data_IF_551086400293
#
_entry.id   IF_551086400293
#
_cell.length_a   1.000
_cell.length_b   1.000
_cell.length_c   1.000
_cell.angle_alpha   90.00
_cell.angle_beta   90.00
_cell.angle_gamma   90.00
#
_symmetry.space_group_name_H-M   'P 1'
#
loop_
_entity.id
_entity.type
_entity.pdbx_description
1 polymer ?
#
# COMPACT_ATOMS: atom_id res chain seq x y z
N UNK A 1 20.55 49.42 -4.27
CA UNK A 1 20.63 49.34 -2.62
C UNK A 1 19.41 48.98 -2.36
N UNK A 2 19.06 47.40 -2.53
CA UNK A 2 17.65 46.38 -2.15
C UNK A 2 18.54 45.23 -1.93
N UNK A 3 18.97 44.88 -1.13
CA UNK A 3 19.36 43.60 -0.76
C UNK A 3 18.29 42.39 -0.41
N UNK A 4 17.65 41.90 -1.31
CA UNK A 4 16.26 40.97 -1.21
C UNK A 4 16.94 39.94 -0.31
N UNK A 5 16.46 40.13 1.14
CA UNK A 5 17.08 38.90 2.30
C UNK A 5 16.26 37.29 1.56
N UNK A 6 17.16 36.78 1.21
CA UNK A 6 16.64 35.20 1.22
C UNK A 6 17.24 34.54 2.50
N UNK A 7 15.60 34.85 2.94
CA UNK A 7 15.70 34.27 4.77
C UNK A 7 16.54 32.57 5.11
N UNK A 8 17.34 32.81 4.82
CA UNK A 8 18.26 31.36 4.94
C UNK A 8 17.56 30.87 6.51
N UNK A 9 16.55 30.14 6.24
CA UNK A 9 16.14 29.39 7.05
C UNK A 9 16.46 28.05 7.44
N UNK A 10 17.09 27.99 8.90
CA UNK A 10 18.03 27.20 9.34
C UNK A 10 17.93 25.68 8.86
N UNK A 11 18.95 25.68 7.64
CA UNK A 11 18.43 24.36 7.21
C UNK A 11 18.86 23.17 8.14
N UNK A 12 17.88 21.99 8.98
CA UNK A 12 18.12 21.45 9.94
C UNK A 12 19.18 20.19 9.61
N UNK A 13 19.61 19.89 10.91
CA UNK A 13 20.97 19.50 10.52
C UNK A 13 20.80 17.90 11.18
N UNK A 14 20.19 17.18 9.63
CA UNK A 14 19.49 15.91 9.62
C UNK A 14 20.79 15.29 9.93
N UNK A 15 20.26 13.74 10.66
CA UNK A 15 21.20 12.80 11.00
C UNK A 15 21.67 12.47 9.89
N UNK A 16 22.79 11.88 9.54
CA UNK A 16 23.35 10.94 8.30
C UNK A 16 23.14 9.19 8.45
N UNK A 17 23.47 8.68 8.06
CA UNK A 17 22.92 6.68 8.55
C UNK A 17 24.05 5.72 7.52
N UNK A 18 25.91 6.86 8.18
CA UNK A 18 26.49 5.87 7.03
C UNK A 18 26.50 4.29 7.20
N UNK A 19 26.76 3.41 5.90
CA UNK A 19 26.21 2.36 6.15
C UNK A 19 25.10 1.66 6.17
N UNK A 20 23.57 1.97 6.23
CA UNK A 20 22.79 2.09 6.59
C UNK A 20 22.31 0.90 6.18
N UNK A 21 21.64 -0.52 6.31
CA UNK A 21 21.05 -1.32 5.52
C UNK A 21 19.54 -1.04 5.34
N UNK A 22 19.19 -1.76 4.27
CA UNK A 22 17.30 -1.72 3.92
C UNK A 22 17.07 -1.91 5.50
N UNK A 23 17.42 -3.39 6.06
CA UNK A 23 17.11 -3.97 6.75
C UNK A 23 16.68 -2.92 8.42
N UNK A 24 17.23 -2.33 8.20
CA UNK A 24 16.94 -0.63 9.43
C UNK A 24 15.76 -0.48 9.48
N UNK A 25 15.02 -0.25 8.52
CA UNK A 25 13.68 0.30 8.14
C UNK A 25 12.58 -0.62 7.19
N UNK A 26 13.29 -1.73 6.63
CA UNK A 26 12.30 -2.52 6.09
C UNK A 26 11.06 -3.08 7.18
N UNK A 27 9.74 -2.83 6.65
CA UNK A 27 8.60 -3.11 7.00
C UNK A 27 8.82 -5.20 7.00
N UNK A 28 8.59 -5.80 8.34
CA UNK A 28 8.70 -7.11 8.75
C UNK A 28 7.76 -7.97 6.96
N UNK A 29 6.38 -7.53 7.05
CA UNK A 29 6.08 -8.15 5.65
C UNK A 29 6.03 -8.02 4.52
N UNK A 30 7.86 -6.99 4.49
CA UNK A 30 7.99 -6.63 3.16
C UNK A 30 9.44 -7.62 2.98
N UNK A 31 9.79 -7.53 3.90
CA UNK A 31 10.72 -8.84 4.17
C UNK A 31 10.50 -10.06 3.70
N UNK A 32 9.40 -10.65 4.93
CA UNK A 32 8.62 -11.66 4.45
C UNK A 32 8.22 -12.24 3.27
N UNK A 33 7.67 -11.66 2.45
CA UNK A 33 7.07 -11.77 1.01
C UNK A 33 8.29 -11.64 0.27
N UNK A 34 9.62 -10.92 0.07
CA UNK A 34 10.20 -10.83 -0.69
C UNK A 34 10.94 -12.38 -0.50
N UNK A 35 11.52 -13.12 0.43
CA UNK A 35 12.26 -14.09 1.10
C UNK A 35 11.09 -15.26 0.45
N UNK A 36 9.91 -14.77 0.55
CA UNK A 36 8.61 -16.06 0.23
C UNK A 36 9.10 -16.22 -1.22
N UNK A 37 8.74 -14.99 -1.81
CA UNK A 37 8.76 -15.14 -3.78
C UNK A 37 10.29 -16.12 -4.05
N UNK A 38 11.15 -15.46 -3.10
CA UNK A 38 12.70 -16.42 -3.98
C UNK A 38 12.37 -17.61 -3.56
N UNK A 39 11.79 -17.98 -2.24
CA UNK A 39 11.80 -19.50 -2.31
C UNK A 39 10.99 -20.25 -2.81
N UNK A 40 10.41 -19.15 -4.11
CA UNK A 40 9.07 -20.36 -5.22
C UNK A 40 10.17 -21.65 -6.30
N UNK A 41 10.47 -23.12 -6.36
CA UNK A 41 11.08 -23.28 -7.24
C UNK A 41 10.86 -22.80 -8.74
N UNK A 42 12.35 -22.30 -9.25
CA UNK A 42 12.49 -21.87 -10.88
C UNK A 42 12.00 -20.36 -10.41
N UNK A 43 12.07 -19.77 -9.49
CA UNK A 43 12.19 -18.33 -9.49
C UNK A 43 12.93 -17.59 -10.05
N UNK A 44 14.42 -18.22 -9.77
CA UNK A 44 15.81 -17.34 -10.13
C UNK A 44 15.40 -17.74 -11.59
N UNK A 45 15.22 -18.37 -12.47
CA UNK A 45 14.80 -19.05 -14.02
C UNK A 45 13.84 -18.09 -14.95
N UNK A 46 12.69 -17.59 -13.85
CA UNK A 46 11.64 -16.83 -14.68
C UNK A 46 11.94 -15.52 -13.98
N UNK A 47 13.25 -15.14 -13.29
CA UNK A 47 13.01 -13.57 -13.25
C UNK A 47 14.51 -13.36 -14.52
N UNK A 48 15.16 -14.16 -14.19
CA UNK A 48 16.30 -13.96 -15.62
C UNK A 48 15.83 -14.18 -16.23
N UNK A 49 14.79 -14.82 -16.81
CA UNK A 49 14.12 -14.75 -18.61
C UNK A 49 13.60 -13.62 -18.40
N UNK A 50 12.65 -12.89 -17.29
CA UNK A 50 11.90 -11.73 -17.16
C UNK A 50 12.99 -10.21 -17.31
N UNK A 51 13.98 -10.40 -16.96
CA UNK A 51 14.80 -9.30 -16.63
C UNK A 51 16.02 -9.52 -18.31
N UNK A 52 16.20 -10.46 -19.34
CA UNK A 52 16.48 -10.51 -19.97
C UNK A 52 15.50 -10.15 -21.25
N UNK A 53 14.11 -9.98 -20.80
CA UNK A 53 13.13 -9.33 -21.58
C UNK A 53 13.02 -7.94 -21.41
N UNK A 54 13.04 -7.89 -20.60
CA UNK A 54 13.58 -5.92 -20.12
C UNK A 54 13.84 -4.70 -20.56
N UNK A 55 14.06 -4.46 -21.57
CA UNK A 55 14.47 -3.21 -22.11
C UNK A 55 14.81 -1.82 -21.49
N UNK A 56 15.66 -2.20 -20.30
CA UNK A 56 16.14 -0.79 -19.25
C UNK A 56 16.45 -0.01 -20.48
N UNK A 57 17.44 -0.11 -21.65
CA UNK A 57 17.78 1.07 -22.27
C UNK A 57 16.98 1.52 -23.01
N UNK A 58 15.89 0.98 -23.26
CA UNK A 58 14.34 1.85 -24.05
C UNK A 58 13.95 2.40 -22.48
N UNK A 59 13.89 2.04 -21.64
CA UNK A 59 13.18 2.76 -20.42
C UNK A 59 13.67 4.10 -19.97
N UNK A 60 15.07 3.74 -20.63
CA UNK A 60 16.32 5.01 -20.07
C UNK A 60 16.16 6.27 -20.87
N UNK A 61 15.90 5.71 -22.21
CA UNK A 61 15.58 6.24 -23.52
C UNK A 61 14.28 7.10 -23.56
N UNK A 62 13.37 6.19 -22.84
CA UNK A 62 12.06 6.87 -23.05
C UNK A 62 12.05 8.17 -21.81
N UNK A 63 12.51 8.26 -20.88
CA UNK A 63 12.34 9.71 -20.46
C UNK A 63 13.67 10.66 -20.53
N UNK A 64 14.27 9.78 -20.76
CA UNK A 64 15.31 10.61 -22.11
C UNK A 64 15.17 11.66 -22.65
N UNK A 65 13.74 10.95 -23.47
CA UNK A 65 13.18 11.76 -24.75
C UNK A 65 11.71 12.93 -24.21
N UNK A 66 11.16 12.45 -23.52
CA UNK A 66 9.67 12.81 -23.12
C UNK A 66 9.60 13.18 -21.32
N UNK A 67 10.64 13.58 -20.63
CA UNK A 67 10.70 14.07 -19.46
C UNK A 67 12.08 15.07 -19.29
N UNK A 68 12.22 15.82 -18.22
CA UNK A 68 12.91 17.30 -18.21
C UNK A 68 13.51 16.18 -16.91
N UNK A 69 14.86 15.75 -17.20
CA UNK A 69 15.95 15.20 -16.51
C UNK A 69 16.56 16.30 -15.22
N UNK A 70 15.93 16.24 -13.81
CA UNK A 70 16.79 17.33 -13.02
C UNK A 70 18.43 17.16 -12.46
N UNK A 71 18.78 18.15 -12.58
CA UNK A 71 20.02 18.57 -12.44
C UNK A 71 19.96 20.13 -11.76
N UNK A 72 21.41 20.57 -12.02
CA UNK A 72 21.81 21.71 -11.46
C UNK A 72 21.63 22.55 -12.22
N UNK A 73 21.16 22.19 -13.48
CA UNK A 73 21.17 23.14 -14.49
C UNK A 73 19.20 23.78 -14.59
N UNK A 74 18.52 22.46 -13.88
CA UNK A 74 16.93 22.59 -13.83
C UNK A 74 16.40 21.66 -13.21
N UNK A 75 15.38 22.07 -12.46
CA UNK A 75 15.03 21.53 -11.19
C UNK A 75 16.01 21.32 -9.73
N UNK A 76 16.73 22.31 -9.42
CA UNK A 76 18.24 22.40 -9.26
C UNK A 76 17.40 22.33 -7.63
N UNK A 77 16.00 22.60 -6.69
CA UNK A 77 16.08 22.50 -5.90
C UNK A 77 15.61 20.68 -5.38
N UNK A 78 15.08 19.87 -6.19
CA UNK A 78 15.06 18.67 -6.45
C UNK A 78 16.10 17.67 -6.41
N UNK A 79 17.20 18.24 -7.12
CA UNK A 79 18.57 17.76 -7.13
C UNK A 79 19.45 17.73 -6.11
N UNK A 80 18.68 18.88 -5.07
CA UNK A 80 19.63 18.77 -3.35
C UNK A 80 18.85 18.06 -3.04
N UNK A 81 17.61 18.20 -3.01
CA UNK A 81 16.49 17.70 -2.25
C UNK A 81 17.16 15.79 -2.12
N UNK A 82 17.29 15.28 -3.81
CA UNK A 82 17.83 14.01 -4.27
C UNK A 82 19.25 13.51 -3.80
N UNK A 83 20.32 14.44 -3.71
CA UNK A 83 21.66 14.52 -3.15
C UNK A 83 20.81 14.39 -1.26
N UNK A 84 21.01 14.71 -0.94
CA UNK A 84 20.57 15.10 0.47
C UNK A 84 20.08 13.29 0.72
N UNK A 85 18.82 13.30 0.34
CA UNK A 85 18.34 11.79 0.52
C UNK A 85 19.69 10.82 0.35
N UNK A 86 19.89 10.83 -0.98
CA UNK A 86 21.50 9.49 -0.72
C UNK A 86 22.31 9.88 0.08
N UNK A 87 22.39 11.37 0.32
CA UNK A 87 23.79 11.23 1.23
C UNK A 87 23.20 10.94 2.76
N UNK A 88 21.93 11.18 3.47
CA UNK A 88 21.44 10.48 4.53
C UNK A 88 21.26 9.41 4.64
N UNK A 89 20.94 8.62 3.78
CA UNK A 89 20.62 6.88 3.57
C UNK A 89 22.23 6.24 3.00
N UNK A 90 23.30 7.16 2.71
CA UNK A 90 24.67 6.95 2.19
C UNK A 90 24.58 6.13 1.08
N UNK A 91 23.47 6.34 -0.02
CA UNK A 91 23.46 5.49 -1.17
C UNK A 91 24.89 5.65 -2.11
N UNK A 92 25.82 5.53 -2.13
CA UNK A 92 26.82 5.58 -3.07
C UNK A 92 26.75 6.16 -4.79
N UNK A 93 25.62 5.55 -5.16
CA UNK A 93 25.72 6.26 -6.43
C UNK A 93 24.02 6.88 -6.33
N UNK A 94 23.65 8.51 -6.59
CA UNK A 94 22.77 9.34 -6.79
C UNK A 94 22.09 8.71 -8.48
N UNK A 95 20.84 7.85 -8.51
CA UNK A 95 20.08 7.77 -9.30
C UNK A 95 19.26 8.87 -10.30
N UNK A 96 19.29 8.83 -11.46
CA UNK A 96 18.92 9.46 -12.68
C UNK A 96 17.29 10.10 -11.95
N UNK A 97 17.09 11.26 -11.61
CA UNK A 97 15.55 12.04 -11.96
C UNK A 97 15.54 12.69 -12.50
N UNK A 98 14.03 12.54 -12.92
CA UNK A 98 13.21 13.02 -14.16
C UNK A 98 11.83 13.84 -13.57
N UNK A 99 11.41 15.06 -14.27
CA UNK A 99 10.07 15.48 -13.84
C UNK A 99 9.07 15.32 -15.26
N UNK A 100 8.17 14.37 -15.17
CA UNK A 100 7.09 13.73 -16.21
C UNK A 100 6.39 14.75 -15.96
N UNK A 101 5.59 15.06 -17.67
CA UNK A 101 4.44 16.25 -17.46
C UNK A 101 2.84 14.47 -17.05
N UNK A 102 2.71 15.10 -15.87
CA UNK A 102 1.20 14.16 -15.66
C UNK A 102 0.54 15.39 -14.31
N UNK A 103 -0.86 15.68 -14.38
CA UNK A 103 -1.62 16.40 -13.45
C UNK A 103 -1.76 15.76 -12.42
N UNK A 104 -1.78 14.42 -12.17
CA UNK A 104 -2.10 13.59 -11.34
C UNK A 104 -0.53 13.24 -10.35
N UNK A 105 -1.25 13.57 -8.90
CA UNK A 105 0.88 13.74 -8.36
C UNK A 105 0.73 12.08 -7.90
N UNK A 106 2.24 11.90 -8.26
CA UNK A 106 2.85 10.83 -8.17
C UNK A 106 4.27 10.26 -8.39
N UNK A 107 4.75 9.48 -7.58
CA UNK A 107 6.41 9.26 -8.03
C UNK A 107 6.37 7.45 -8.33
N UNK A 108 7.53 7.46 -9.01
CA UNK A 108 8.08 5.86 -8.94
C UNK A 108 9.75 6.12 -9.23
N UNK A 109 10.35 4.97 -8.24
CA UNK A 109 11.45 4.00 -8.87
C UNK A 109 11.60 2.91 -9.39
N UNK A 110 12.40 3.03 -10.38
CA UNK A 110 12.02 1.63 -11.51
C UNK A 110 13.69 1.65 -12.05
N UNK A 111 14.01 0.69 -12.87
CA UNK A 111 14.90 0.41 -13.43
C UNK A 111 15.40 -0.87 -13.20
N UNK A 112 16.40 -1.74 -13.65
CA UNK A 112 17.43 -2.78 -13.18
C UNK A 112 18.73 -2.79 -12.87
N UNK A 113 19.73 -2.88 -13.20
CA UNK A 113 20.72 -2.54 -13.17
C UNK A 113 21.30 -0.95 -12.69
N UNK A 114 20.98 0.46 -13.13
CA UNK A 114 20.53 1.52 -12.65
C UNK A 114 18.96 1.92 -12.49
N UNK A 115 18.77 2.40 -11.18
CA UNK A 115 17.43 2.56 -10.78
C UNK A 115 17.34 4.17 -11.33
N UNK A 116 16.29 4.31 -11.58
CA UNK A 116 16.07 5.65 -11.97
C UNK A 116 14.46 5.95 -10.85
N UNK A 117 14.56 7.58 -10.53
CA UNK A 117 13.42 8.14 -9.83
C UNK A 117 12.22 9.18 -11.52
N UNK A 118 11.22 8.63 -10.97
CA UNK A 118 10.33 9.62 -12.18
C UNK A 118 9.39 10.34 -10.77
N UNK A 119 9.23 11.98 -10.83
CA UNK A 119 8.13 12.78 -10.07
C UNK A 119 7.00 12.96 -11.22
N UNK A 120 5.78 13.09 -11.00
CA UNK A 120 5.07 13.95 -11.91
C UNK A 120 4.98 15.69 -11.40
N UNK A 121 4.87 16.30 -12.49
CA UNK A 121 3.90 17.57 -12.41
C UNK A 121 3.25 17.87 -11.15
N UNK A 122 2.20 17.16 -10.92
CA UNK A 122 1.30 17.73 -10.21
C UNK A 122 1.39 16.92 -8.97
N UNK A 123 2.67 16.22 -8.78
CA UNK A 123 3.09 16.20 -7.34
C UNK A 123 4.07 17.23 -6.65
N UNK A 124 5.73 18.25 -7.82
CA UNK A 124 5.50 18.49 -8.08
C UNK A 124 5.07 20.76 -7.34
N UNK A 125 3.83 20.26 -7.54
CA UNK A 125 2.64 21.34 -7.63
C UNK A 125 1.66 21.23 -6.68
N UNK A 126 1.90 20.34 -5.50
CA UNK A 126 1.08 19.46 -4.27
C UNK A 126 1.87 19.96 -3.33
N UNK A 127 3.15 19.13 -3.16
CA UNK A 127 4.09 19.27 -1.76
C UNK A 127 4.43 20.51 -1.65
N UNK A 128 4.82 20.71 -0.34
CA UNK A 128 6.28 21.54 0.03
C UNK A 128 7.15 21.08 0.60
N UNK A 129 8.77 21.75 0.52
CA UNK A 129 9.65 21.04 0.52
C UNK A 129 9.74 19.96 1.83
N UNK A 130 9.43 19.91 2.85
CA UNK A 130 9.52 18.62 3.78
C UNK A 130 8.32 17.41 3.43
N UNK A 131 7.80 17.72 2.81
CA UNK A 131 6.37 16.90 2.67
C UNK A 131 6.93 15.91 0.74
N UNK A 132 8.33 16.69 -0.08
CA UNK A 132 8.43 16.31 -0.86
C UNK A 132 10.26 15.57 -0.78
N UNK A 133 10.66 16.24 0.46
CA UNK A 133 11.69 15.38 0.62
C UNK A 133 11.60 14.01 1.42
N UNK A 134 9.95 13.78 2.31
CA UNK A 134 9.82 12.53 2.28
C UNK A 134 9.36 11.74 1.41
N UNK A 135 9.09 12.12 0.35
CA UNK A 135 9.09 11.53 -1.11
C UNK A 135 10.31 10.73 -1.48
N UNK A 136 10.75 12.13 -1.80
CA UNK A 136 12.36 11.97 -2.36
C UNK A 136 13.18 10.70 -1.15
N UNK A 137 12.71 10.79 0.02
CA UNK A 137 13.41 9.97 0.32
C UNK A 137 12.76 8.63 0.70
N UNK A 138 11.46 8.32 0.24
CA UNK A 138 10.53 7.52 -0.17
C UNK A 138 10.89 6.50 -0.65
N UNK A 139 11.43 7.58 -2.59
CA UNK A 139 12.03 6.71 -3.27
C UNK A 139 13.26 6.31 -3.69
N UNK A 140 14.46 7.01 -2.88
CA UNK A 140 15.47 6.67 -2.70
C UNK A 140 15.71 5.42 -1.42
N UNK A 141 14.87 5.24 -0.29
CA UNK A 141 14.58 3.86 -0.31
C UNK A 141 14.36 2.74 -1.14
N UNK A 142 13.26 3.21 -2.27
CA UNK A 142 12.74 2.12 -2.73
C UNK A 142 14.24 1.64 -3.70
N UNK A 143 15.21 2.59 -3.77
CA UNK A 143 16.51 2.66 -4.97
C UNK A 143 17.54 1.39 -3.61
N UNK A 144 17.41 1.97 -2.72
CA UNK A 144 18.35 1.28 -2.00
C UNK A 144 17.78 0.01 -1.27
N UNK A 145 17.04 -0.44 -1.27
CA UNK A 145 16.46 -1.80 -0.79
C UNK A 145 16.35 -2.49 -2.33
N UNK A 146 16.40 -1.88 -3.26
CA UNK A 146 16.34 -2.60 -4.17
C UNK A 146 14.72 -3.16 -5.26
N UNK A 147 13.85 -2.11 -4.59
CA UNK A 147 12.47 -2.49 -4.85
C UNK A 147 12.23 -2.24 -6.43
N UNK A 148 12.97 -1.23 -6.81
CA UNK A 148 13.01 -0.62 -8.82
C UNK A 148 12.91 -1.83 -9.49
N UNK A 149 13.39 -3.21 -8.95
CA UNK A 149 13.63 -3.91 -9.72
C UNK A 149 12.11 -4.77 -9.86
N UNK A 150 12.05 -5.54 -8.46
CA UNK A 150 10.77 -6.19 -8.74
C UNK A 150 9.28 -5.37 -9.49
N UNK A 151 9.63 -3.41 -9.09
CA UNK A 151 8.43 -2.97 -9.22
C UNK A 151 8.49 -2.91 -11.03
N UNK A 152 9.45 -2.86 -11.52
CA UNK A 152 9.93 -2.73 -13.26
C UNK A 152 9.04 -4.01 -13.83
N UNK A 153 9.57 -5.26 -13.09
CA UNK A 153 9.48 -6.65 -13.47
C UNK A 153 7.62 -6.67 -13.45
N UNK A 154 6.81 -6.10 -12.37
CA UNK A 154 5.46 -5.74 -11.70
C UNK A 154 4.79 -4.68 -13.20
N UNK A 155 5.26 -3.98 -13.47
CA UNK A 155 5.06 -3.21 -14.63
C UNK A 155 4.99 -3.23 -16.14
N UNK A 156 6.33 -4.44 -16.34
CA UNK A 156 5.90 -4.95 -17.48
C UNK A 156 5.19 -6.19 -17.64
N UNK A 157 4.88 -6.63 -16.49
CA UNK A 157 3.99 -8.40 -16.26
C UNK A 157 2.35 -7.75 -16.33
N UNK A 158 2.39 -6.40 -15.86
CA UNK A 158 1.14 -5.72 -16.07
C UNK A 158 0.67 -5.85 -16.98
N UNK A 159 1.18 -5.02 -18.13
CA UNK A 159 1.38 -4.58 -19.37
C UNK A 159 1.00 -5.49 -20.14
N UNK A 160 1.83 -6.74 -19.85
CA UNK A 160 1.78 -7.88 -20.73
C UNK A 160 -0.10 -8.33 -20.30
N UNK A 161 0.07 -8.56 -19.16
CA UNK A 161 -1.22 -9.59 -19.14
C UNK A 161 -2.61 -9.24 -19.95
N UNK A 162 -2.39 -7.59 -20.21
CA UNK A 162 -2.94 -6.55 -20.80
C UNK A 162 -3.40 -7.10 -21.77
N UNK A 163 -2.14 -7.19 -22.61
CA UNK A 163 -2.32 -7.65 -24.13
C UNK A 163 -2.32 -8.93 -24.40
N UNK A 164 -2.18 -10.16 -23.55
CA UNK A 164 -2.79 -11.48 -23.58
C UNK A 164 -4.01 -12.14 -22.44
N UNK A 165 -4.63 -11.09 -22.57
CA UNK A 165 -5.82 -11.45 -21.42
C UNK A 165 -6.82 -12.17 -22.99
N UNK A 166 -6.78 -12.06 -23.69
CA UNK A 166 -7.91 -12.90 -24.48
C UNK A 166 -7.19 -14.36 -24.80
N UNK A 167 -6.09 -14.54 -24.09
CA UNK A 167 -5.46 -16.21 -23.77
C UNK A 167 -6.44 -17.10 -22.82
N UNK A 168 -7.10 -17.89 -22.81
CA UNK A 168 -7.66 -18.25 -21.72
C UNK A 168 -7.26 -18.77 -20.20
N UNK A 169 -6.10 -19.33 -20.41
CA UNK A 169 -5.08 -20.26 -19.52
C UNK A 169 -4.04 -19.35 -19.15
N UNK A 170 -2.98 -19.07 -20.54
CA UNK A 170 -1.86 -18.14 -20.01
C UNK A 170 -2.08 -16.99 -19.18
N UNK A 171 -3.05 -16.29 -19.29
CA UNK A 171 -3.57 -15.13 -17.99
C UNK A 171 -3.45 -15.71 -17.13
N UNK A 172 -3.97 -16.93 -16.65
CA UNK A 172 -4.33 -17.06 -14.94
C UNK A 172 -2.83 -17.08 -14.37
N UNK A 173 -1.69 -17.56 -15.16
CA UNK A 173 -0.79 -18.02 -14.25
C UNK A 173 0.02 -16.74 -13.98
N UNK A 174 -0.01 -15.29 -15.01
CA UNK A 174 0.46 -14.08 -15.30
C UNK A 174 -0.29 -13.79 -13.99
N UNK A 175 -1.53 -13.02 -13.65
CA UNK A 175 -2.45 -13.03 -13.24
C UNK A 175 -1.89 -13.44 -11.63
N UNK A 176 -1.75 -14.44 -11.39
CA UNK A 176 -1.30 -15.12 -9.86
C UNK A 176 0.05 -14.30 -9.81
N UNK A 177 0.93 -14.06 -10.31
CA UNK A 177 2.21 -13.70 -10.11
C UNK A 177 2.64 -12.02 -10.25
N UNK A 178 1.44 -11.52 -10.65
CA UNK A 178 0.80 -10.15 -10.57
C UNK A 178 0.31 -9.58 -9.98
N UNK A 179 -0.59 -10.59 -8.72
CA UNK A 179 -1.44 -10.23 -7.66
C UNK A 179 -0.21 -10.43 -6.51
N UNK A 180 0.47 -11.66 -6.57
CA UNK A 180 1.69 -11.74 -5.82
C UNK A 180 2.98 -10.34 -5.37
N UNK A 181 3.41 -9.75 -6.85
CA UNK A 181 4.01 -8.72 -6.97
C UNK A 181 3.24 -7.46 -6.17
N UNK A 182 1.90 -7.35 -6.61
CA UNK A 182 1.15 -6.53 -5.83
C UNK A 182 1.00 -6.25 -4.58
N UNK A 183 0.39 -7.11 -4.23
CA UNK A 183 0.61 -7.40 -2.34
C UNK A 183 2.30 -7.45 -1.70
N UNK A 184 3.27 -7.96 -2.37
CA UNK A 184 4.66 -7.56 -2.03
C UNK A 184 5.04 -6.54 -2.12
N UNK A 185 4.99 -5.61 -3.48
CA UNK A 185 4.78 -4.27 -3.37
C UNK A 185 4.25 -3.37 -2.56
N UNK A 186 2.96 -3.46 -2.18
CA UNK A 186 1.93 -2.67 -1.22
C UNK A 186 2.79 -2.97 0.16
N UNK A 187 3.85 -3.60 0.18
CA UNK A 187 4.05 -3.93 1.94
C UNK A 187 5.67 -2.98 1.57
N UNK A 188 6.47 -3.31 0.37
CA UNK A 188 7.04 -2.86 0.17
C UNK A 188 7.69 -0.76 0.46
N UNK A 189 6.18 -0.68 -0.14
CA UNK A 189 5.99 1.18 0.18
C UNK A 189 6.31 1.29 1.73
N UNK A 190 5.64 0.66 2.48
CA UNK A 190 5.58 0.75 4.21
C UNK A 190 7.37 0.70 4.76
N UNK A 191 8.13 0.01 3.75
CA UNK A 191 9.38 0.20 3.89
C UNK A 191 9.85 1.37 3.43
N UNK A 192 9.32 1.95 2.74
CA UNK A 192 9.88 3.28 1.68
C UNK A 192 9.74 4.50 2.44
N UNK A 193 8.23 4.21 3.19
CA UNK A 193 7.86 5.28 3.57
C UNK A 193 8.50 5.55 5.41
N UNK A 194 8.75 4.16 5.72
CA UNK A 194 10.19 4.98 6.92
C UNK A 194 11.29 5.01 6.14
N UNK A 195 11.74 4.86 5.22
CA UNK A 195 12.91 5.37 4.82
C UNK A 195 12.87 7.18 4.14
N UNK A 196 11.80 7.21 4.01
CA UNK A 196 10.87 8.81 3.47
C UNK A 196 11.12 9.32 5.06
N UNK A 197 10.90 9.57 5.99
CA UNK A 197 10.82 9.22 7.50
C UNK A 197 12.30 9.61 7.72
N UNK A 198 13.29 8.78 7.58
CA UNK A 198 14.25 8.57 8.38
C UNK A 198 15.15 10.16 7.45
N UNK A 199 14.85 10.28 5.97
CA UNK A 199 15.09 11.12 5.13
C UNK A 199 14.57 12.44 5.59
N UNK A 200 13.71 12.71 6.08
CA UNK A 200 12.89 14.07 6.06
C UNK A 200 13.05 14.85 7.22
N UNK A 201 13.13 13.50 8.40
CA UNK A 201 13.17 13.55 9.69
C UNK A 201 12.02 14.68 10.50
N UNK A 202 11.01 14.34 9.66
CA UNK A 202 9.73 15.34 10.23
C UNK A 202 8.10 14.81 10.05
N UNK A 203 7.89 13.68 11.07
CA UNK A 203 6.66 13.14 10.97
C UNK A 203 5.68 13.50 10.48
N UNK A 204 5.25 15.09 11.21
CA UNK A 204 4.15 16.04 10.85
C UNK A 204 3.98 16.80 9.38
N UNK A 205 5.61 16.28 8.78
CA UNK A 205 5.70 16.83 7.45
C UNK A 205 5.53 15.27 6.07
N UNK A 206 6.45 14.29 6.54
CA UNK A 206 5.91 12.73 5.86
C UNK A 206 3.95 12.66 5.86
N UNK A 207 3.02 12.79 7.61
CA UNK A 207 1.99 12.10 7.26
C UNK A 207 0.79 13.75 6.46
N UNK A 208 1.39 14.65 6.56
CA UNK A 208 0.75 16.02 5.63
C UNK A 208 0.86 15.75 4.15
N UNK A 209 2.25 15.19 3.83
CA UNK A 209 2.10 14.61 2.24
C UNK A 209 1.02 13.61 1.78
N UNK A 210 1.24 12.58 3.17
CA UNK A 210 0.13 11.42 3.16
C UNK A 210 -1.20 12.12 2.73
N UNK A 211 -1.51 13.06 3.38
CA UNK A 211 -2.67 13.60 3.36
C UNK A 211 -2.98 14.35 2.78
N UNK A 212 -2.12 15.19 1.93
CA UNK A 212 -2.16 15.80 0.58
C UNK A 212 -2.80 14.89 -0.83
N UNK A 213 -1.86 13.78 -1.12
CA UNK A 213 -2.11 12.73 -1.97
C UNK A 213 -3.59 12.10 -1.56
N UNK A 214 -3.95 12.21 -0.39
CA UNK A 214 -5.61 12.10 -0.55
C UNK A 214 -6.82 13.32 -0.46
N UNK A 215 -6.05 14.56 -0.59
CA UNK A 215 -7.01 15.29 -0.52
C UNK A 215 -7.02 16.84 -1.29
N UNK A 216 -5.90 16.80 -1.87
CA UNK A 216 -5.36 18.24 -2.63
C UNK A 216 -4.71 18.88 -1.79
N UNK A 217 -4.46 20.52 -1.98
CA UNK A 217 -3.73 21.54 -1.27
C UNK A 217 -4.43 22.32 -0.13
N UNK A 218 -5.60 21.97 0.23
CA UNK A 218 -6.87 22.69 1.20
C UNK A 218 -6.38 22.79 2.36
N UNK A 219 -4.75 22.74 2.46
CA UNK A 219 -4.40 22.57 4.67
C UNK A 219 -5.19 22.91 5.23
N UNK A 220 -5.93 24.27 4.59
CA UNK A 220 -6.42 25.33 6.18
C UNK A 220 -7.66 24.36 6.43
N UNK A 221 -8.25 23.73 5.43
CA UNK A 221 -9.70 22.61 6.26
C UNK A 221 -9.21 21.01 6.05
N UNK A 222 -7.89 20.87 6.37
CA UNK A 222 -7.71 19.51 6.35
C UNK A 222 -6.73 19.45 7.63
N UNK A 223 -6.96 18.62 8.81
CA UNK A 223 -6.15 17.74 10.11
C UNK A 223 -6.04 16.68 9.65
N UNK A 224 -4.79 16.39 10.27
CA UNK A 224 -4.02 15.36 10.19
C UNK A 224 -4.10 14.43 11.69
N UNK A 225 -4.61 14.79 12.85
CA UNK A 225 -4.99 14.10 13.64
C UNK A 225 -6.26 13.64 13.27
N UNK A 226 -7.24 14.42 12.78
CA UNK A 226 -8.42 13.69 12.11
C UNK A 226 -8.13 12.89 11.06
N UNK A 227 -7.20 13.30 10.06
CA UNK A 227 -6.93 11.97 8.96
C UNK A 227 -6.37 10.88 9.64
N UNK A 228 -5.67 10.98 11.03
CA UNK A 228 -5.59 9.18 11.96
C UNK A 228 -6.58 8.66 12.04
N UNK A 229 -7.81 9.35 13.25
CA UNK A 229 -9.08 9.06 13.37
C UNK A 229 -9.26 8.16 12.24
N UNK A 230 -9.95 8.65 11.06
CA UNK A 230 -10.36 7.52 10.02
C UNK A 230 -9.21 6.40 9.49
N UNK A 231 -7.99 6.33 9.73
CA UNK A 231 -7.54 5.44 9.29
C UNK A 231 -7.45 4.24 11.00
N UNK A 232 -8.03 5.01 12.12
CA UNK A 232 -8.36 4.02 13.16
C UNK A 232 -9.99 3.33 12.70
N UNK A 233 -10.79 4.45 12.58
CA UNK A 233 -12.20 3.72 11.97
C UNK A 233 -12.07 2.52 10.94
N UNK A 234 -11.58 3.05 9.65
CA UNK A 234 -10.84 2.48 8.70
C UNK A 234 -10.57 0.77 9.45
N UNK A 235 -9.64 0.70 10.58
CA UNK A 235 -9.46 -0.57 11.13
C UNK A 235 -10.64 -1.32 11.81
N UNK A 236 -10.97 -0.50 12.70
CA UNK A 236 -11.99 -1.13 13.26
C UNK A 236 -13.36 -0.99 13.26
N UNK A 237 -13.46 -0.89 12.03
CA UNK A 237 -14.64 -0.68 11.06
C UNK A 237 -15.75 -1.95 10.55
N UNK A 238 -16.74 -2.11 10.82
CA UNK A 238 -17.42 -3.15 9.72
C UNK A 238 -17.80 -4.40 10.47
N UNK A 239 -18.14 -4.98 9.90
CA UNK A 239 -18.47 -6.60 9.70
C UNK A 239 -17.50 -7.24 8.93
N UNK A 240 -17.75 -8.50 8.70
CA UNK A 240 -16.84 -9.53 7.68
C UNK A 240 -17.17 -9.32 6.59
N UNK A 241 -18.24 -9.00 6.01
CA UNK A 241 -18.45 -8.34 4.52
C UNK A 241 -17.64 -7.16 4.63
N UNK A 242 -17.80 -6.19 4.95
CA UNK A 242 -16.66 -5.15 5.48
C UNK A 242 -15.06 -5.37 5.56
N UNK A 243 -14.89 -5.99 5.78
CA UNK A 243 -13.40 -6.77 5.52
C UNK A 243 -13.08 -7.31 4.17
N UNK A 244 -14.16 -8.33 3.69
CA UNK A 244 -14.10 -8.50 2.13
C UNK A 244 -13.64 -7.05 1.38
N UNK A 245 -14.54 -6.34 1.55
CA UNK A 245 -14.61 -5.33 0.56
C UNK A 245 -13.51 -4.03 0.94
N UNK A 246 -12.67 -3.83 2.03
CA UNK A 246 -11.63 -3.67 2.11
C UNK A 246 -10.52 -4.03 1.34
N UNK A 247 -10.62 -5.59 1.19
CA UNK A 247 -9.85 -6.40 0.40
C UNK A 247 -9.68 -6.02 -0.90
N UNK A 248 -10.94 -6.36 -1.58
CA UNK A 248 -11.78 -6.20 -2.53
C UNK A 248 -10.91 -4.57 -3.40
N UNK A 249 -11.05 -3.78 -2.03
CA UNK A 249 -10.64 -2.19 -2.88
C UNK A 249 -9.40 -1.75 -2.64
N UNK A 250 -8.47 -2.86 -1.97
CA UNK A 250 -7.07 -2.95 -1.93
C UNK A 250 -6.27 -3.73 -3.67
N UNK A 251 -6.85 -4.93 -3.64
CA UNK A 251 -6.27 -5.85 -4.93
C UNK A 251 -5.92 -4.98 -6.17
N UNK A 252 -6.66 -4.00 -6.71
CA UNK A 252 -6.70 -3.28 -7.73
C UNK A 252 -5.44 -1.95 -7.54
N UNK A 253 -5.28 -1.29 -6.67
CA UNK A 253 -4.60 -0.21 -6.07
C UNK A 253 -2.73 -0.78 -6.31
N UNK A 254 -1.85 0.25 -6.55
CA UNK A 254 -0.28 -0.09 -6.69
C UNK A 254 -0.08 0.17 -5.67
N UNK A 255 -0.32 1.15 -4.27
CA UNK A 255 -0.77 1.10 -3.14
C UNK A 255 -1.40 1.18 -2.26
N UNK A 256 -0.94 0.97 -0.83
CA UNK A 256 -1.93 0.90 0.34
C UNK A 256 -2.45 2.62 0.38
N UNK A 257 -3.89 2.46 1.02
CA UNK A 257 -4.46 3.42 1.36
C UNK A 257 -3.41 4.64 2.26
N UNK A 258 -3.91 5.86 2.04
CA UNK A 258 -2.57 6.72 2.58
C UNK A 258 -3.05 7.40 4.26
N UNK A 259 -4.21 6.77 4.49
CA UNK A 259 -4.90 7.21 5.74
C UNK A 259 -4.14 5.78 6.44
N UNK A 260 -3.85 4.59 5.91
CA UNK A 260 -3.36 3.21 6.28
C UNK A 260 -1.62 3.46 6.97
N UNK A 261 -1.02 4.26 5.22
CA UNK A 261 0.40 4.42 5.48
C UNK A 261 0.20 5.79 6.49
N UNK A 262 -0.48 6.87 6.90
CA UNK A 262 -0.24 7.55 7.89
C UNK A 262 -0.06 7.23 9.04
N UNK A 263 -1.15 6.06 9.40
CA UNK A 263 -1.09 5.20 10.74
C UNK A 263 0.08 4.77 11.20
N UNK A 264 0.43 3.79 9.76
CA UNK A 264 1.36 2.59 10.21
C UNK A 264 3.20 3.35 10.19
N UNK A 265 3.14 4.76 10.08
CA UNK A 265 4.39 5.29 10.00
C UNK A 265 4.24 6.23 11.07
N UNK A 266 3.42 6.59 11.33
CA UNK A 266 3.04 7.06 12.68
C UNK A 266 3.40 5.67 14.16
N UNK A 267 2.75 4.93 13.85
CA UNK A 267 2.85 3.74 14.78
C UNK A 267 4.94 3.16 15.00
N UNK A 268 5.27 3.38 13.79
CA UNK A 268 6.95 2.83 14.08
C UNK A 268 7.69 4.30 14.29
N UNK A 269 7.47 5.35 14.18
CA UNK A 269 7.98 6.50 15.25
C UNK A 269 8.00 6.19 16.33
N UNK A 270 6.63 5.98 16.70
CA UNK A 270 6.47 5.51 18.28
C UNK A 270 7.56 4.41 18.58
N UNK A 271 8.05 3.55 17.94
CA UNK A 271 8.53 2.14 18.57
C UNK A 271 10.05 2.13 19.18
N UNK A 272 10.93 1.44 19.95
CA UNK A 272 12.09 1.50 20.04
C UNK A 272 12.79 1.64 19.32
N UNK A 273 12.51 0.97 17.97
CA UNK A 273 12.84 0.30 16.48
C UNK A 273 13.81 1.70 15.58
N UNK A 274 12.16 2.33 15.21
CA UNK A 274 12.66 4.11 15.19
C UNK A 274 13.44 4.83 16.02
N UNK A 275 13.50 5.17 16.97
CA UNK A 275 14.47 5.63 17.95
C UNK A 275 15.87 4.81 18.06
N UNK A 276 15.66 3.43 18.13
CA UNK A 276 17.36 2.86 18.03
C UNK A 276 18.06 3.50 16.66
N UNK A 277 17.37 3.23 15.53
CA UNK A 277 17.90 3.80 14.21
C UNK A 277 18.50 5.42 14.57
N UNK A 278 17.54 6.29 14.87
CA UNK A 278 17.62 7.64 15.45
C UNK A 278 18.80 8.09 16.73
N UNK A 279 19.24 7.07 17.33
CA UNK A 279 20.31 6.77 18.25
C UNK A 279 21.53 6.70 17.42
N UNK A 280 21.80 5.84 16.62
CA UNK A 280 22.49 5.52 15.78
C UNK A 280 23.03 3.91 15.55
N UNK A 281 21.78 3.25 16.07
CA UNK A 281 21.82 1.59 16.78
C UNK A 281 21.07 0.47 15.43
N UNK A 282 21.82 0.86 14.21
CA UNK A 282 21.01 0.02 13.42
C UNK A 282 22.10 -1.03 12.19
N UNK A 283 21.01 -1.45 11.90
CA UNK A 283 21.80 -2.80 10.70
C UNK A 283 22.85 -2.19 9.86
N UNK A 284 23.71 -2.60 9.63
CA UNK A 284 25.06 -1.90 8.58
C UNK A 284 24.98 -2.94 7.23
N UNK A 285 25.58 -2.05 6.04
CA UNK A 285 25.25 -2.80 5.03
C UNK A 285 26.75 -4.51 4.96
N UNK A 286 27.70 -4.26 5.43
CA UNK A 286 28.88 -5.20 5.64
C UNK A 286 28.28 -5.97 6.46
N UNK A 287 27.60 -5.81 7.58
CA UNK A 287 26.96 -7.03 8.37
C UNK A 287 25.64 -7.93 7.51
N UNK A 288 25.18 -7.39 6.13
CA UNK A 288 24.34 -8.27 5.32
C UNK A 288 24.55 -9.89 5.08
N UNK A 289 25.71 -10.25 4.71
CA UNK A 289 26.16 -11.47 4.69
C UNK A 289 26.00 -12.14 5.46
N UNK A 290 26.71 -12.31 6.87
CA UNK A 290 26.33 -12.59 7.91
C UNK A 290 25.00 -13.26 8.53
N UNK A 291 23.73 -12.39 8.21
CA UNK A 291 22.53 -12.16 8.41
C UNK A 291 22.07 -13.93 8.46
N UNK A 292 21.64 -14.44 9.04
CA UNK A 292 20.60 -15.49 9.42
C UNK A 292 19.65 -15.53 8.30
N UNK A 293 19.04 -16.20 7.72
CA UNK A 293 17.48 -15.93 6.78
C UNK A 293 16.67 -16.89 7.94
N UNK A 294 17.35 -17.83 9.02
CA UNK A 294 16.14 -18.41 9.43
C UNK A 294 16.05 -17.57 10.49
N UNK A 295 16.57 -16.95 11.36
CA UNK A 295 16.15 -15.68 11.95
C UNK A 295 15.20 -14.60 11.23
N UNK A 296 15.83 -14.02 10.22
CA UNK A 296 14.73 -13.49 9.33
C UNK A 296 12.93 -13.90 9.50
N UNK A 297 12.97 -15.22 8.78
CA UNK A 297 11.76 -15.85 8.88
C UNK A 297 11.04 -15.88 10.49
N UNK A 298 12.03 -16.02 11.88
CA UNK A 298 11.71 -16.28 13.01
C UNK A 298 11.03 -14.74 12.80
N UNK A 299 11.59 -13.73 12.95
CA UNK A 299 11.25 -11.92 13.04
C UNK A 299 9.71 -12.00 12.33
N UNK A 300 9.72 -12.36 11.23
CA UNK A 300 8.94 -12.19 9.92
C UNK A 300 7.38 -13.18 10.79
N UNK A 301 7.64 -13.89 11.22
CA UNK A 301 6.50 -15.05 11.64
C UNK A 301 5.95 -14.59 13.26
N UNK A 302 7.00 -13.70 13.84
CA UNK A 302 6.39 -12.96 15.30
C UNK A 302 5.50 -12.09 14.68
N UNK A 303 6.20 -11.30 13.66
CA UNK A 303 5.06 -9.86 13.42
C UNK A 303 4.04 -10.66 12.77
N UNK A 304 3.84 -11.39 12.30
CA UNK A 304 2.61 -12.21 11.78
C UNK A 304 1.27 -12.67 12.94
N UNK A 305 2.25 -13.03 13.31
CA UNK A 305 1.43 -13.64 14.83
C UNK A 305 0.88 -12.14 15.72
N UNK A 306 1.72 -11.25 15.97
CA UNK A 306 1.40 -9.88 16.54
C UNK A 306 0.51 -9.52 15.99
N UNK A 307 0.38 -9.12 14.33
CA UNK A 307 -0.48 -8.46 13.66
C UNK A 307 -1.41 -9.08 13.63
N UNK A 308 -2.19 -10.43 13.78
CA UNK A 308 -3.21 -11.43 13.60
C UNK A 308 -3.86 -10.68 15.04
N UNK A 309 -3.25 -11.13 15.93
CA UNK A 309 -3.41 -10.84 17.76
C UNK A 309 -4.15 -9.45 18.09
N UNK A 310 -3.45 -8.40 17.30
CA UNK A 310 -3.79 -6.99 17.92
C UNK A 310 -4.61 -6.60 16.94
N UNK A 311 -4.87 -7.47 15.94
CA UNK A 311 -6.11 -6.51 14.89
C UNK A 311 -7.10 -6.09 15.52
N UNK A 312 -7.60 -5.27 14.98
CA UNK A 312 -9.26 -4.58 15.17
C UNK A 312 -9.89 -5.22 14.60
N UNK A 313 -9.54 -5.62 12.95
CA UNK A 313 -10.50 -6.13 11.33
C UNK A 313 -11.01 -7.01 12.17
N UNK A 314 -12.37 -7.72 11.99
CA UNK A 314 -12.95 -9.11 11.90
C UNK A 314 -12.68 -9.86 11.27
N UNK A 315 -12.41 -10.03 10.20
CA UNK A 315 -10.99 -11.30 9.87
C UNK A 315 -10.59 -11.65 9.96
N UNK A 316 -9.27 -10.73 10.54
CA UNK A 316 -8.38 -10.96 11.47
C UNK A 316 -8.84 -11.52 12.72
N UNK A 317 -9.33 -11.20 13.23
CA UNK A 317 -9.73 -11.82 14.52
C UNK A 317 -10.44 -13.13 14.24
N UNK A 318 -11.28 -13.05 13.43
CA UNK A 318 -11.65 -14.83 12.91
C UNK A 318 -10.83 -15.59 12.78
N UNK A 319 -9.36 -15.32 11.82
CA UNK A 319 -8.27 -16.25 12.08
C UNK A 319 -7.52 -16.47 13.40
N UNK A 320 -7.31 -15.39 13.78
CA UNK A 320 -7.17 -15.49 15.14
C UNK A 320 -7.73 -16.51 16.48
N UNK A 321 -8.96 -16.49 16.19
CA UNK A 321 -9.60 -17.30 17.47
C UNK A 321 -9.67 -18.85 16.38
N UNK A 322 -9.75 -19.21 15.45
CA UNK A 322 -9.09 -20.01 14.81
C UNK A 322 -7.72 -20.74 15.39
N UNK A 323 -6.93 -20.14 14.95
CA UNK A 323 -6.08 -20.33 15.58
C UNK A 323 -5.80 -20.35 16.75
N UNK A 324 -6.29 -20.09 17.92
CA UNK A 324 -5.98 -20.02 19.40
C UNK A 324 -6.93 -21.12 20.01
N UNK A 325 -7.51 -22.14 18.77
CA UNK A 325 -8.26 -23.35 19.30
C UNK A 325 -9.43 -23.35 20.01
N UNK A 326 -10.02 -21.94 19.53
CA UNK A 326 -11.19 -21.53 20.08
C UNK A 326 -12.65 -22.26 19.35
N UNK A 327 -13.10 -23.18 19.77
CA UNK A 327 -13.66 -24.54 19.11
C UNK A 327 -15.24 -24.46 18.97
N UNK A 328 -15.68 -23.50 18.60
CA UNK A 328 -17.03 -23.41 17.48
C UNK A 328 -17.26 -22.56 17.13
N UNK A 329 -16.66 -22.95 15.74
CA UNK A 329 -17.02 -21.86 14.86
C UNK A 329 -17.24 -22.20 13.14
N UNK A 330 -17.55 -23.67 12.73
CA UNK A 330 -17.62 -24.74 11.59
C UNK A 330 -19.45 -24.32 11.77
N UNK A 331 -19.97 -24.38 12.63
CA UNK A 331 -21.53 -24.01 12.23
C UNK A 331 -21.60 -22.71 12.24
N UNK A 332 -21.05 -21.45 12.89
CA UNK A 332 -21.01 -19.98 12.95
C UNK A 332 -20.61 -19.48 11.13
N UNK A 333 -20.09 -19.72 11.27
CA UNK A 333 -19.50 -19.87 9.55
C UNK A 333 -20.72 -19.77 8.53
N UNK A 334 -21.00 -21.57 8.27
CA UNK A 334 -22.02 -21.88 7.45
C UNK A 334 -23.06 -20.85 7.76
N UNK A 335 -23.90 -21.13 8.92
CA UNK A 335 -25.56 -20.57 8.96
C UNK A 335 -25.64 -18.98 8.80
N UNK A 336 -24.24 -18.43 8.69
CA UNK A 336 -24.15 -16.58 8.56
C UNK A 336 -23.89 -16.81 6.82
N UNK A 337 -23.32 -17.73 6.05
CA UNK A 337 -23.52 -17.45 4.63
C UNK A 337 -24.30 -18.53 3.82
N UNK A 338 -24.97 -19.46 4.65
CA UNK A 338 -26.13 -19.98 4.15
C UNK A 338 -27.66 -19.00 4.45
N UNK A 339 -27.94 -18.12 4.24
CA UNK A 339 -28.66 -17.04 4.68
C UNK A 339 -30.29 -17.31 4.53
N UNK A 340 -30.55 -16.85 6.04
CA UNK A 340 -32.15 -17.71 5.75
C UNK A 340 -32.98 -18.32 4.51
N UNK A 341 -33.06 -19.70 4.54
CA UNK A 341 -33.75 -20.07 3.45
C UNK A 341 -34.61 -21.28 4.09
N UNK A 342 -35.80 -21.15 3.91
CA UNK A 342 -36.19 -22.72 3.49
C UNK A 342 -36.54 -23.84 5.22
N UNK A 343 -37.35 -23.55 6.06
CA UNK A 343 -37.66 -24.82 6.92
C UNK A 343 -39.11 -25.79 6.20
N UNK A 344 -38.33 -26.67 5.88
CA UNK A 344 -38.50 -28.16 5.41
C UNK A 344 -37.70 -29.16 5.14
N UNK A 345 -38.13 -30.20 5.64
CA UNK A 345 -39.10 -30.66 6.42
C UNK A 345 -38.90 -31.98 6.50
N UNK A 346 -38.86 -33.15 7.20
CA UNK A 346 -38.86 -34.54 7.60
C UNK A 346 -38.97 -34.62 8.82
N UNK A 347 -39.34 -35.57 9.42
CA UNK A 347 -38.69 -36.91 10.45
C UNK A 347 -39.65 -37.20 11.64
N UNK A 348 -40.72 -36.82 11.91
CA UNK A 348 -42.16 -37.64 12.69
C UNK A 348 -41.75 -38.11 13.99
N UNK A 349 -43.11 -37.42 14.71
CA UNK A 349 -43.53 -38.73 16.05
C UNK A 349 -44.62 -38.35 15.98
N UNK A 350 -45.67 -39.46 16.76
CA UNK A 350 -46.95 -39.12 16.71
C UNK A 350 -47.90 -39.32 18.35
N UNK A 351 -48.49 -37.94 18.75
CA UNK A 351 -49.83 -38.49 19.71
C UNK A 351 -50.17 -36.98 19.74
N UNK A 352 -51.55 -36.49 19.83
CA UNK A 352 -52.59 -37.64 19.79
C UNK A 352 -53.92 -36.41 20.11
N UNK A 353 -54.70 -36.63 19.79
CA UNK A 353 -56.24 -35.92 20.21
C UNK A 353 -56.50 -34.49 19.30
N UNK A 354 -57.95 -34.87 19.28
CA UNK A 354 -59.19 -33.78 18.25
C UNK A 354 -60.41 -33.70 19.06
N UNK A 355 -61.62 -33.08 19.51
CA UNK A 355 -61.38 -31.59 18.37
C UNK A 355 -62.43 -30.26 19.43
N UNK A 356 -62.30 -28.61 18.69
CA UNK A 356 -63.24 -28.12 18.99
C UNK A 356 -62.86 -26.78 18.34
N UNK A 357 -63.39 -26.24 16.80
CA UNK A 357 -64.19 -25.35 16.76
C UNK A 357 -64.37 -24.10 17.20
N UNK A 358 -64.53 -23.04 16.79
CA UNK A 358 -65.22 -22.38 16.49
C UNK A 358 -65.48 -21.19 15.38
N UNK A 359 -66.37 -20.68 15.13
CA UNK A 359 -66.63 -19.66 13.85
C UNK A 359 -66.35 -18.09 13.77
N UNK A 360 -66.38 -17.93 12.41
CA UNK A 360 -67.00 -16.21 12.20
C UNK A 360 -65.63 -15.17 12.09
N UNK A 361 -65.41 -14.34 11.45
CA UNK A 361 -66.35 -13.79 9.66
C UNK A 361 -65.70 -12.85 9.26
N UNK A 362 -66.12 -12.74 8.03
CA UNK A 362 -65.89 -11.16 7.27
C UNK A 362 -64.82 -10.90 6.70
N UNK A 363 -64.60 -9.95 5.53
CA UNK A 363 -65.42 -9.57 4.32
C UNK A 363 -64.43 -8.51 3.64
N UNK A 364 -64.55 -8.74 2.55
CA UNK A 364 -64.27 -7.74 1.26
C UNK A 364 -63.11 -7.37 1.38
N UNK A 365 -62.69 -6.47 0.53
CA UNK A 365 -61.24 -5.23 0.20
C UNK A 365 -60.63 -5.62 -0.71
N UNK A 366 -60.94 -5.47 -2.11
CA UNK A 366 -60.66 -5.58 -3.34
C UNK A 366 -60.02 -3.86 -3.81
N UNK A 367 -58.51 -3.89 -3.77
CA UNK A 367 -58.02 -2.72 -4.73
C UNK A 367 -56.46 -2.92 -5.48
N UNK A 368 -56.63 -2.55 -7.15
CA UNK A 368 -55.76 -2.13 -7.60
C UNK A 368 -55.05 -0.98 -7.91
N UNK A 369 -53.82 -0.86 -7.46
CA UNK A 369 -53.23 0.85 -7.82
C UNK A 369 -52.67 0.68 -9.14
N UNK A 370 -53.32 1.82 -10.44
CA UNK A 370 -52.42 2.03 -11.55
C UNK A 370 -51.09 2.77 -11.77
N UNK A 371 -50.41 2.62 -12.40
CA UNK A 371 -49.44 3.39 -13.10
C UNK A 371 -49.87 4.70 -13.55
N UNK A 372 -49.45 6.24 -14.16
CA UNK A 372 -48.71 6.21 -15.25
C UNK A 372 -47.31 6.49 -15.21
N UNK A 373 -46.55 6.68 -16.07
CA UNK A 373 -45.17 8.40 -16.03
C UNK A 373 -45.50 8.07 -17.91
N UNK A 374 -45.84 9.81 -18.55
CA UNK A 374 -45.21 9.82 -19.38
C UNK A 374 -45.57 11.42 -20.03
N UNK A 375 -44.12 11.84 -20.00
CA UNK A 375 -43.68 13.24 -20.34
C UNK A 375 -43.20 13.09 -21.82
N UNK A 376 -43.10 13.91 -22.64
CA UNK A 376 -42.70 15.34 -22.28
C UNK A 376 -43.72 16.42 -23.08
N UNK A 377 -43.79 17.80 -23.11
CA UNK A 377 -43.12 18.81 -24.41
C UNK A 377 -42.60 19.51 -23.72
N UNK A 378 -41.92 21.01 -23.81
CA UNK A 378 -41.56 22.12 -23.36
C UNK A 378 -41.42 23.17 -23.99
N UNK A 379 -42.21 24.26 -23.01
CA UNK A 379 -42.16 25.69 -23.58
C UNK A 379 -42.28 26.74 -22.49
N UNK A 380 -41.85 27.56 -21.83
CA UNK A 380 -42.05 28.74 -22.28
C UNK A 380 -40.60 29.90 -21.53
#
# INVERSE_FOLDING_TARGET
MTDASHESVPSRHRKRFPGISSRAYEHPADRSALVALRKLTGFDTVFKALSGLLPERSLRLLFLSDSVRVSDAQFAHLNDMLRDACYILDLEKVPPMYVSQDPRPNAMCIGLDEPIIVVTTGLVELLDEEEMRAVVGHEVGHALSGHAVYRTILLFLTGLALKVAWIPLGNVAIMAIVTALREWFRKSELSADRAGLLVGQDLRSSMRGLMKIAGGNHLHEMNVDAFLAQAEEYEKGGDLRDSVLKILNVLPRSHPFTTVRAAELKKWSETRDFQRVMDGHYPRRDEDKDTSVTDSFRESAAHYADTVRTSKDPLMKLVGDIAGGAGDLGGKLRDRFTGAGGSAGAGGAAKGGTPSSDTTGGSEGTWRRPEPGEDPDPGN
#
